data_IF_959890575375
#
_entry.id   IF_959890575375
#
_cell.length_a   1.000
_cell.length_b   1.000
_cell.length_c   1.000
_cell.angle_alpha   90.00
_cell.angle_beta   90.00
_cell.angle_gamma   90.00
#
_symmetry.space_group_name_H-M   'P 1'
#
loop_
_entity.id
_entity.type
_entity.pdbx_description
1 polymer ?
#
# COMPACT_ATOMS: atom_id res chain seq x y z
N UNK A 1 -34.56 50.58 32.44
CA UNK A 1 -33.99 50.82 30.95
C UNK A 1 -32.88 50.17 31.33
N UNK A 2 -31.76 50.13 31.71
CA UNK A 2 -30.63 49.21 31.77
C UNK A 2 -31.10 47.83 31.93
N UNK A 3 -31.80 47.16 32.75
CA UNK A 3 -32.00 46.10 33.09
C UNK A 3 -32.92 44.80 32.16
N UNK A 4 -33.38 45.89 31.35
CA UNK A 4 -33.96 44.85 29.99
C UNK A 4 -33.09 44.63 28.89
N UNK A 5 -31.95 45.34 28.26
CA UNK A 5 -30.79 45.08 27.57
C UNK A 5 -29.87 44.15 28.28
N UNK A 6 -29.69 44.01 29.57
CA UNK A 6 -29.16 42.77 29.74
C UNK A 6 -29.96 41.39 29.43
N UNK A 7 -31.05 41.42 29.76
CA UNK A 7 -32.35 39.97 29.54
C UNK A 7 -31.85 40.02 28.09
N UNK A 8 -32.19 41.23 26.89
CA UNK A 8 -32.38 40.87 25.47
C UNK A 8 -30.60 40.26 25.16
N UNK A 9 -29.78 40.82 25.70
CA UNK A 9 -28.39 40.54 25.17
C UNK A 9 -28.49 38.64 25.97
N UNK A 10 -28.55 38.54 26.93
CA UNK A 10 -28.83 36.77 27.31
C UNK A 10 -28.99 36.53 26.50
N UNK A 11 -30.62 36.59 25.77
CA UNK A 11 -31.34 36.06 25.17
C UNK A 11 -30.89 35.62 23.69
N UNK A 12 -30.46 37.11 22.75
CA UNK A 12 -29.42 36.28 21.66
C UNK A 12 -28.18 35.70 22.17
N UNK A 13 -27.81 35.69 23.54
CA UNK A 13 -26.55 34.90 23.16
C UNK A 13 -26.96 33.18 23.43
N UNK A 14 -28.56 33.07 24.03
CA UNK A 14 -28.97 32.00 24.05
C UNK A 14 -29.42 31.92 22.83
N UNK A 15 -30.01 31.55 21.86
CA UNK A 15 -30.30 31.76 20.63
C UNK A 15 -29.13 31.79 19.87
N UNK A 16 -27.88 32.50 19.82
CA UNK A 16 -26.53 32.19 19.33
C UNK A 16 -26.23 30.92 19.30
N UNK A 17 -25.84 30.73 20.56
CA UNK A 17 -25.60 28.93 21.13
C UNK A 17 -26.56 27.79 20.88
N UNK A 18 -27.59 28.12 20.58
CA UNK A 18 -28.59 27.24 19.95
C UNK A 18 -28.47 26.95 18.46
N UNK A 19 -28.17 27.90 18.03
CA UNK A 19 -28.31 27.99 16.72
C UNK A 19 -26.56 27.31 15.90
N UNK A 20 -25.47 27.67 16.46
CA UNK A 20 -24.33 27.38 16.83
C UNK A 20 -23.75 26.04 16.81
N UNK A 21 -24.69 25.47 17.74
CA UNK A 21 -25.51 23.78 18.35
C UNK A 21 -26.04 23.06 17.20
N UNK A 22 -26.80 23.18 16.21
CA UNK A 22 -27.70 22.64 15.35
C UNK A 22 -26.93 22.65 14.17
N UNK A 23 -25.97 23.77 13.66
CA UNK A 23 -25.08 23.34 12.62
C UNK A 23 -24.04 22.56 13.11
N UNK A 24 -24.67 21.33 12.88
CA UNK A 24 -24.18 19.96 12.86
C UNK A 24 -23.48 19.93 11.36
N UNK A 25 -22.06 19.88 11.24
CA UNK A 25 -20.93 19.24 10.33
C UNK A 25 -21.95 17.94 9.02
N UNK A 26 -22.29 18.53 7.95
CA UNK A 26 -22.57 17.18 7.10
C UNK A 26 -21.51 16.21 7.22
N UNK A 27 -21.92 15.35 7.31
CA UNK A 27 -20.89 13.72 7.30
C UNK A 27 -21.12 13.62 5.82
N UNK A 28 -20.38 13.83 5.30
CA UNK A 28 -20.03 13.53 3.50
C UNK A 28 -20.19 11.97 2.94
N UNK A 29 -20.23 11.19 4.49
CA UNK A 29 -20.61 9.23 4.06
C UNK A 29 -19.31 8.64 3.53
N UNK A 30 -17.93 9.45 3.55
CA UNK A 30 -16.65 9.18 3.11
C UNK A 30 -16.10 8.44 3.86
N UNK A 31 -16.06 7.23 3.57
CA UNK A 31 -14.95 6.31 3.96
C UNK A 31 -13.92 6.72 3.32
N UNK A 32 -12.83 6.25 4.72
CA UNK A 32 -11.30 6.90 4.34
C UNK A 32 -10.76 5.28 4.72
N UNK A 33 -9.62 5.07 3.66
CA UNK A 33 -8.96 3.87 4.30
C UNK A 33 -7.22 5.21 4.23
N UNK A 34 -6.98 4.50 5.47
CA UNK A 34 -5.59 5.53 5.89
C UNK A 34 -4.48 4.53 5.62
N UNK A 35 -3.71 5.26 4.72
CA UNK A 35 -2.38 4.69 4.42
C UNK A 35 -0.92 4.97 5.47
N UNK A 36 -0.43 4.53 5.37
CA UNK A 36 1.05 3.81 6.43
C UNK A 36 2.16 4.01 5.37
N UNK A 37 3.05 5.20 5.14
CA UNK A 37 3.88 5.39 4.48
C UNK A 37 5.34 4.16 4.97
N UNK A 38 5.77 3.53 4.55
CA UNK A 38 7.07 2.96 4.26
C UNK A 38 8.18 3.92 4.22
N UNK A 39 8.78 3.73 5.58
CA UNK A 39 10.14 4.82 4.83
C UNK A 39 11.25 4.05 4.21
N UNK A 40 11.75 4.77 3.12
CA UNK A 40 12.37 4.27 2.34
C UNK A 40 14.01 4.48 2.97
N UNK A 41 14.41 2.99 3.39
CA UNK A 41 15.79 3.47 3.70
C UNK A 41 17.00 3.68 2.76
N UNK A 42 17.61 4.73 3.49
CA UNK A 42 18.74 5.90 2.64
C UNK A 42 19.95 4.34 2.12
N UNK A 43 20.30 3.94 2.77
CA UNK A 43 21.14 3.24 3.05
C UNK A 43 20.75 2.11 1.38
N UNK A 44 19.61 1.33 1.57
CA UNK A 44 19.22 0.61 0.69
C UNK A 44 18.93 1.42 -0.24
N UNK A 45 18.35 2.40 -0.59
CA UNK A 45 17.97 3.30 -1.42
C UNK A 45 19.91 3.52 -2.39
N UNK A 46 20.48 3.65 -1.57
CA UNK A 46 22.20 3.48 -1.76
C UNK A 46 22.87 2.40 -2.14
N UNK A 47 22.32 1.34 -1.45
CA UNK A 47 22.92 0.23 -2.94
C UNK A 47 22.32 -0.37 -3.13
N UNK A 48 20.59 -0.22 -3.59
CA UNK A 48 20.24 -0.56 -4.86
C UNK A 48 20.72 0.51 -6.08
N UNK A 49 21.05 1.84 -5.84
CA UNK A 49 22.01 2.44 -6.58
C UNK A 49 23.45 2.11 -7.02
N UNK A 50 23.97 2.12 -5.96
CA UNK A 50 25.48 0.71 -6.24
C UNK A 50 25.44 -0.37 -7.28
N UNK A 51 23.96 -1.04 -7.08
CA UNK A 51 24.03 -1.96 -7.61
C UNK A 51 23.85 -1.71 -9.51
N UNK A 52 22.72 -0.89 -9.53
CA UNK A 52 23.02 -0.13 -10.35
C UNK A 52 23.95 0.90 -11.74
N UNK A 53 24.70 1.10 -10.68
CA UNK A 53 26.19 1.29 -11.09
C UNK A 53 26.80 0.37 -11.71
N UNK A 54 26.95 -0.95 -10.90
CA UNK A 54 27.21 -2.12 -10.69
C UNK A 54 27.07 -3.04 -11.94
N UNK A 55 26.93 -2.70 -13.33
CA UNK A 55 26.34 -3.53 -14.64
C UNK A 55 27.04 -4.78 -14.23
N UNK A 56 26.88 -5.18 -13.44
CA UNK A 56 27.61 -6.54 -13.69
C UNK A 56 26.45 -7.97 -14.23
N UNK A 57 25.11 -7.57 -14.22
CA UNK A 57 24.18 -8.46 -15.05
C UNK A 57 24.38 -9.37 -16.19
N UNK A 58 24.86 -8.24 -17.33
CA UNK A 58 25.44 -8.49 -18.91
C UNK A 58 26.28 -9.78 -18.60
N UNK A 59 27.00 -9.72 -18.04
CA UNK A 59 27.86 -10.56 -17.98
C UNK A 59 28.11 -11.70 -17.74
N UNK A 60 26.67 -12.21 -16.36
CA UNK A 60 26.33 -13.34 -16.10
C UNK A 60 25.31 -14.42 -17.14
N UNK A 61 24.64 -13.05 -17.62
CA UNK A 61 23.84 -14.17 -19.05
C UNK A 61 24.68 -14.49 -19.99
N UNK A 62 25.51 -13.54 -20.30
CA UNK A 62 26.39 -13.75 -21.63
C UNK A 62 27.22 -15.56 -21.24
N UNK A 63 27.70 -15.56 -20.32
CA UNK A 63 27.92 -16.68 -19.56
C UNK A 63 27.06 -18.14 -19.44
N UNK A 64 25.66 -17.61 -18.99
CA UNK A 64 25.00 -18.91 -18.75
C UNK A 64 24.07 -18.87 -20.06
N UNK A 65 24.28 -18.39 -21.03
CA UNK A 65 23.71 -18.71 -22.35
C UNK A 65 24.95 -19.36 -23.09
N UNK A 66 26.26 -19.02 -22.99
CA UNK A 66 27.54 -19.59 -24.09
C UNK A 66 27.54 -19.03 -25.39
N UNK A 67 27.13 -17.68 -25.11
CA UNK A 67 27.58 -16.62 -26.49
C UNK A 67 28.71 -16.24 -26.28
N UNK A 68 29.99 -17.43 -26.76
CA UNK A 68 31.01 -17.14 -27.17
C UNK A 68 31.16 -16.57 -28.76
N UNK A 69 31.50 -15.70 -28.89
CA UNK A 69 31.45 -14.85 -30.44
C UNK A 69 31.79 -15.75 -31.20
N UNK A 70 31.19 -16.89 -32.22
CA UNK A 70 31.44 -17.34 -33.39
C UNK A 70 31.21 -16.54 -34.49
N UNK A 71 31.04 -16.82 -35.74
CA UNK A 71 30.97 -15.60 -36.57
C UNK A 71 29.92 -16.55 -37.35
N UNK A 72 28.38 -16.34 -37.04
CA UNK A 72 27.42 -17.15 -37.78
C UNK A 72 25.97 -17.25 -36.90
N UNK A 73 25.43 -16.03 -36.14
CA UNK A 73 24.19 -15.87 -35.38
C UNK A 73 23.14 -15.37 -36.04
N UNK A 74 22.27 -16.32 -36.58
CA UNK A 74 21.37 -15.30 -37.64
C UNK A 74 19.97 -14.89 -36.80
N UNK A 75 20.13 -13.50 -36.92
CA UNK A 75 19.11 -12.74 -36.41
C UNK A 75 17.52 -13.41 -36.73
N UNK A 76 17.13 -13.62 -35.40
CA UNK A 76 15.30 -14.18 -35.42
C UNK A 76 15.26 -14.21 -33.78
N UNK A 77 15.57 -13.83 -32.85
CA UNK A 77 15.56 -14.33 -31.59
C UNK A 77 15.02 -13.08 -31.14
N UNK A 78 13.53 -12.72 -30.62
CA UNK A 78 13.07 -11.87 -29.84
C UNK A 78 13.42 -10.88 -28.96
N UNK A 79 13.99 -9.80 -28.99
CA UNK A 79 14.57 -8.87 -28.01
C UNK A 79 13.46 -8.88 -26.56
N UNK A 80 14.00 -9.79 -25.60
CA UNK A 80 13.59 -9.34 -24.42
C UNK A 80 14.09 -8.34 -23.75
N UNK A 81 12.84 -7.44 -23.31
CA UNK A 81 13.15 -6.82 -22.01
C UNK A 81 13.10 -7.11 -20.60
N UNK A 82 14.11 -7.09 -19.68
CA UNK A 82 13.64 -7.52 -18.57
C UNK A 82 13.02 -6.50 -17.66
N UNK A 83 11.92 -6.89 -16.89
CA UNK A 83 10.94 -6.08 -16.11
C UNK A 83 11.65 -6.15 -14.79
N UNK A 84 11.90 -4.57 -14.22
CA UNK A 84 12.42 -5.09 -12.79
C UNK A 84 11.68 -4.57 -11.86
N UNK A 85 10.89 -4.96 -10.79
CA UNK A 85 10.10 -4.55 -10.10
C UNK A 85 10.85 -3.73 -8.87
N UNK A 86 11.61 -2.40 -8.40
CA UNK A 86 11.94 -1.69 -7.81
C UNK A 86 11.33 -1.65 -6.96
N UNK A 87 10.68 -2.25 -6.24
CA UNK A 87 9.49 -2.54 -4.70
C UNK A 87 9.30 -1.00 -4.53
N UNK A 88 8.53 -0.78 -5.46
CA UNK A 88 7.62 0.26 -5.53
C UNK A 88 6.46 0.88 -4.58
N UNK A 89 6.61 -0.46 -3.67
CA UNK A 89 4.98 -0.13 -2.84
C UNK A 89 5.81 0.76 -1.31
N UNK A 90 5.69 2.00 -1.35
CA UNK A 90 5.74 2.94 -0.20
C UNK A 90 4.87 2.90 0.70
N UNK A 91 3.30 2.71 0.40
CA UNK A 91 2.05 2.59 0.75
C UNK A 91 1.09 1.38 1.50
N UNK A 92 0.97 0.80 2.41
CA UNK A 92 0.87 0.13 2.69
C UNK A 92 -1.14 0.80 3.83
N UNK A 93 -1.73 -0.08 3.88
CA UNK A 93 -2.88 -0.13 4.45
C UNK A 93 -3.07 -1.47 5.31
N UNK A 94 -4.21 -1.00 6.11
CA UNK A 94 -4.68 -2.62 6.83
C UNK A 94 -6.53 -2.85 6.14
N UNK A 95 -6.27 -4.06 5.90
CA UNK A 95 -7.98 -4.85 5.77
C UNK A 95 -7.97 -5.61 6.90
N UNK A 96 -9.37 -5.94 7.22
CA UNK A 96 -9.89 -7.45 7.77
C UNK A 96 -10.55 -8.01 6.69
N UNK A 97 -9.90 -9.61 6.74
CA UNK A 97 -11.00 -10.83 6.34
C UNK A 97 -11.57 -11.71 7.09
N UNK A 98 -12.62 -11.87 6.56
CA UNK A 98 -13.78 -12.55 7.65
C UNK A 98 -14.38 -12.70 8.94
N UNK A 99 -14.71 -13.31 9.29
CA UNK A 99 -15.60 -13.23 10.87
C UNK A 99 -15.39 -13.73 11.95
N UNK A 100 -14.96 -13.80 13.15
CA UNK A 100 -14.37 -12.34 12.99
C UNK A 100 -12.80 -12.27 12.25
N UNK A 101 -12.96 -10.61 11.90
CA UNK A 101 -11.95 -10.14 10.91
C UNK A 101 -10.25 -10.84 11.17
N UNK A 102 -9.35 -11.22 10.42
CA UNK A 102 -8.09 -11.22 10.38
C UNK A 102 -7.70 -9.91 9.48
N UNK A 103 -6.62 -9.22 10.00
CA UNK A 103 -5.97 -8.29 9.98
C UNK A 103 -4.74 -8.33 9.22
N UNK A 104 -4.72 -7.74 8.13
CA UNK A 104 -3.44 -7.62 6.66
C UNK A 104 -3.29 -6.46 6.57
N UNK A 105 -1.69 -6.21 6.37
CA UNK A 105 -1.32 -5.02 6.03
C UNK A 105 -0.79 -5.35 4.86
N UNK A 106 -1.50 -4.27 3.90
CA UNK A 106 -2.06 -4.73 1.93
C UNK A 106 -1.45 -3.43 1.14
N UNK A 107 -1.13 -3.67 0.26
CA UNK A 107 -0.72 -2.72 -1.00
C UNK A 107 -1.95 -2.51 -2.06
N UNK A 108 -2.35 -1.18 -1.48
CA UNK A 108 -3.76 -0.98 -2.82
C UNK A 108 -3.15 -0.74 -4.22
N UNK A 109 -3.37 -1.61 -5.18
CA UNK A 109 -2.72 -1.42 -6.01
C UNK A 109 -3.86 -1.06 -7.62
N UNK A 110 -3.73 -0.47 -8.03
CA UNK A 110 -4.71 0.32 -9.03
C UNK A 110 -4.41 -0.24 -10.51
N UNK A 111 -3.26 -1.10 -10.86
CA UNK A 111 -2.95 -1.94 -11.76
C UNK A 111 -3.86 -3.18 -12.28
N UNK A 112 -4.20 -3.50 -11.17
CA UNK A 112 -4.67 -4.86 -11.04
C UNK A 112 -6.41 -4.99 -10.38
N UNK A 113 -7.26 -5.70 -10.48
CA UNK A 113 -8.90 -6.21 -9.99
C UNK A 113 -8.63 -7.35 -8.87
N UNK A 114 -7.70 -8.16 -8.67
CA UNK A 114 -6.90 -9.52 -7.60
C UNK A 114 -7.04 -8.74 -6.22
N UNK A 115 -7.25 -9.28 -5.34
CA UNK A 115 -7.47 -9.40 -3.85
C UNK A 115 -6.63 -10.82 -3.59
N UNK A 116 -5.25 -10.87 -2.75
CA UNK A 116 -5.11 -11.98 -2.53
C UNK A 116 -4.12 -12.05 -1.14
N UNK A 117 -3.96 -13.24 -0.55
CA UNK A 117 -3.18 -13.36 0.77
C UNK A 117 -2.85 -14.57 1.73
N UNK A 118 -1.64 -14.73 2.14
CA UNK A 118 -1.05 -16.03 2.02
C UNK A 118 -2.24 -16.59 2.63
N UNK A 119 -2.58 -18.17 2.32
CA UNK A 119 -3.41 -18.99 3.29
C UNK A 119 -2.67 -19.63 4.45
N UNK A 120 -2.86 -19.85 5.84
CA UNK A 120 -2.60 -21.07 6.58
C UNK A 120 -1.96 -22.66 6.01
N UNK A 121 -2.44 -22.58 5.06
CA UNK A 121 -1.92 -23.89 4.29
C UNK A 121 -0.54 -23.69 3.42
N UNK A 122 -0.28 -22.66 3.47
CA UNK A 122 0.94 -22.37 2.63
C UNK A 122 2.11 -22.73 3.82
N UNK A 123 3.30 -23.23 3.41
CA UNK A 123 4.60 -24.08 4.07
C UNK A 123 5.69 -23.44 3.16
N UNK A 124 5.80 -23.41 2.21
CA UNK A 124 6.83 -23.66 1.54
C UNK A 124 7.72 -21.94 0.33
N UNK A 125 6.96 -21.04 1.47
CA UNK A 125 7.79 -19.68 0.70
C UNK A 125 7.53 -18.69 1.33
N UNK A 126 8.45 -17.97 1.11
CA UNK A 126 8.96 -16.66 2.15
C UNK A 126 7.99 -16.04 2.58
N UNK A 127 6.80 -15.54 1.67
CA UNK A 127 5.58 -14.99 2.18
C UNK A 127 4.99 -15.53 3.30
N UNK A 128 5.04 -17.11 3.53
CA UNK A 128 4.10 -17.47 4.59
C UNK A 128 5.03 -17.94 5.43
N UNK A 129 6.18 -17.24 5.94
CA UNK A 129 7.25 -17.42 7.55
C UNK A 129 7.14 -15.87 7.54
N UNK A 130 6.86 -15.21 6.64
CA UNK A 130 7.31 -13.05 7.20
C UNK A 130 5.40 -12.23 7.45
N UNK A 131 4.51 -13.41 6.87
CA UNK A 131 3.76 -12.02 6.70
C UNK A 131 2.04 -13.19 7.70
N UNK A 132 1.32 -11.89 7.84
CA UNK A 132 -0.30 -12.58 8.40
C UNK A 132 -0.45 -13.72 7.23
N UNK A 133 -1.25 -14.75 7.73
CA UNK A 133 -1.82 -16.05 7.06
C UNK A 133 -3.19 -15.70 7.25
N UNK A 134 -4.22 -16.01 6.62
CA UNK A 134 -5.82 -16.53 6.21
C UNK A 134 -5.59 -17.67 6.67
N UNK A 135 -6.68 -17.92 7.90
CA UNK A 135 -6.84 -19.17 8.76
C UNK A 135 -8.78 -19.23 8.04
N UNK A 136 -8.82 -19.68 7.51
CA UNK A 136 -10.47 -19.84 7.08
C UNK A 136 -11.37 -21.16 8.14
N UNK A 137 -10.82 -21.41 8.71
CA UNK A 137 -11.40 -22.74 10.20
C UNK A 137 -11.31 -21.77 11.45
N UNK A 138 -11.02 -20.54 11.18
CA UNK A 138 -11.39 -19.54 12.27
C UNK A 138 -12.18 -17.95 11.53
N UNK A 139 -12.55 -18.58 10.20
CA UNK A 139 -14.07 -17.26 9.91
C UNK A 139 -14.62 -18.18 9.76
N UNK A 140 -16.72 -17.64 10.19
CA UNK A 140 -17.38 -18.37 9.75
C UNK A 140 -18.36 -16.90 8.23
N UNK A 141 -17.62 -16.76 7.62
CA UNK A 141 -17.65 -16.04 6.75
C UNK A 141 -16.58 -16.35 5.58
#
# INVERSE_FOLDING_TARGET
LLKMERRGILVCFVVLMYFFSSVSCADDGLVRVGLKKKPLDLKTLRAARASMRNGCHAERLVRKFGLRGGPGFNSNEGDYVPLKNYLDAQYFGEIGIGTPPQTFTVIFDTGSSNLWVPSSKCYFSLACYFHSKYKSSESSS
#
